data_IF_019452597682
#
_entry.id   IF_019452597682
#
_cell.length_a   1.000
_cell.length_b   1.000
_cell.length_c   1.000
_cell.angle_alpha   90.00
_cell.angle_beta   90.00
_cell.angle_gamma   90.00
#
_symmetry.space_group_name_H-M   'P 1'
#
loop_
_entity.id
_entity.type
_entity.pdbx_description
1 polymer ?
#
# COMPACT_ATOMS: atom_id res chain seq x y z
N UNK A 1 -1.61 -1.31 -6.33
CA UNK A 1 -2.15 -1.21 -4.81
C UNK A 1 -4.01 -0.92 -4.63
N UNK A 2 -4.50 -1.14 -3.87
CA UNK A 2 -5.64 -1.40 -3.34
C UNK A 2 -5.83 -0.32 -2.10
N UNK A 3 -7.00 0.80 -2.14
CA UNK A 3 -6.90 2.37 -1.42
C UNK A 3 -8.86 2.08 -0.81
N UNK A 4 -8.31 1.95 -0.46
CA UNK A 4 -10.26 1.71 0.58
C UNK A 4 -10.02 2.89 2.13
N UNK A 5 -11.37 3.39 2.47
CA UNK A 5 -11.47 3.96 4.01
C UNK A 5 -12.20 3.57 4.39
N UNK A 6 -11.50 3.25 6.29
CA UNK A 6 -13.07 2.66 6.71
C UNK A 6 -13.02 3.81 8.39
N UNK A 7 -13.84 4.54 7.89
CA UNK A 7 -13.66 5.85 8.65
C UNK A 7 -12.93 7.12 8.31
N UNK A 8 -11.78 7.29 9.53
CA UNK A 8 -10.47 7.58 9.32
C UNK A 8 -9.74 7.38 8.83
N UNK A 9 -9.87 5.94 8.73
CA UNK A 9 -8.38 4.77 8.77
C UNK A 9 -8.18 4.63 7.09
N UNK A 10 -7.41 5.24 6.20
CA UNK A 10 -7.29 4.62 5.19
C UNK A 10 -6.32 3.86 5.00
N UNK A 11 -6.86 2.65 4.22
CA UNK A 11 -6.06 1.31 3.79
C UNK A 11 -5.90 1.22 2.41
N UNK A 12 -4.13 0.99 2.75
CA UNK A 12 -3.97 0.51 0.95
C UNK A 12 -2.50 -0.53 1.49
N UNK A 13 -3.12 -1.73 0.78
CA UNK A 13 -2.69 -2.96 0.40
C UNK A 13 -2.00 -3.06 -0.78
N UNK A 14 -0.71 -4.04 -0.91
CA UNK A 14 0.10 -4.23 -2.10
C UNK A 14 -0.93 -4.75 -2.31
N UNK A 15 -0.95 -5.12 -3.82
CA UNK A 15 -2.44 -5.90 -4.93
C UNK A 15 -0.76 -6.89 -6.10
N UNK A 16 0.19 -7.45 -5.63
CA UNK A 16 0.77 -8.25 -6.01
C UNK A 16 1.08 -9.32 -5.14
N UNK A 17 -0.20 -10.32 -5.24
CA UNK A 17 -0.08 -11.63 -4.15
C UNK A 17 0.97 -12.89 -4.67
N UNK A 18 0.57 -13.06 -6.00
CA UNK A 18 1.26 -13.87 -6.92
C UNK A 18 3.01 -13.80 -6.72
N UNK A 19 3.62 -12.13 -6.56
CA UNK A 19 4.82 -12.29 -6.38
C UNK A 19 5.03 -11.85 -4.81
N UNK A 20 4.20 -12.80 -3.66
CA UNK A 20 4.10 -11.87 -2.46
C UNK A 20 4.06 -10.26 -1.92
N UNK A 21 3.29 -9.53 -2.56
CA UNK A 21 3.78 -8.75 -2.53
C UNK A 21 5.09 -7.78 -2.99
N UNK A 22 6.48 -8.54 -3.65
CA UNK A 22 7.59 -7.90 -3.60
C UNK A 22 7.24 -6.41 -4.07
N UNK A 23 8.45 -5.53 -4.22
CA UNK A 23 8.52 -4.18 -3.95
C UNK A 23 9.33 -4.24 -4.93
N UNK A 24 8.95 -3.63 -6.46
CA UNK A 24 9.48 -3.41 -7.70
C UNK A 24 9.37 -1.52 -7.55
N UNK A 25 9.96 -0.94 -8.41
CA UNK A 25 9.93 0.45 -8.37
C UNK A 25 8.69 1.07 -8.68
N UNK A 26 7.86 0.30 -9.60
CA UNK A 26 6.59 1.23 -9.70
C UNK A 26 4.95 0.93 -9.05
N UNK A 27 5.49 0.12 -7.82
CA UNK A 27 5.02 -0.33 -6.82
C UNK A 27 5.32 0.88 -5.23
N UNK A 28 6.42 0.75 -5.15
CA UNK A 28 6.81 1.59 -4.04
C UNK A 28 6.94 3.02 -5.01
N UNK A 29 6.71 3.83 -6.00
CA UNK A 29 6.16 4.69 -6.70
C UNK A 29 4.86 5.45 -6.47
N UNK A 30 3.63 3.61 -6.32
CA UNK A 30 2.21 3.96 -6.24
C UNK A 30 2.10 4.06 -4.70
N UNK A 31 3.26 3.05 -3.75
CA UNK A 31 2.98 3.26 -2.20
C UNK A 31 3.09 4.90 -1.98
N UNK A 32 4.40 5.36 -2.46
CA UNK A 32 4.58 6.98 -2.24
C UNK A 32 3.68 7.39 -2.15
N UNK A 33 2.91 7.64 -3.53
CA UNK A 33 1.53 8.49 -4.07
C UNK A 33 0.91 8.78 -3.27
N UNK A 34 0.50 7.52 -2.57
CA UNK A 34 -0.81 7.01 -1.83
C UNK A 34 -0.41 7.37 -0.66
N UNK A 35 0.68 7.39 -0.11
CA UNK A 35 0.81 7.89 1.54
C UNK A 35 1.20 9.34 1.43
N UNK A 36 1.07 10.12 0.17
CA UNK A 36 1.32 11.10 -0.16
C UNK A 36 -0.36 11.63 0.00
N UNK A 37 -1.32 11.00 -0.96
CA UNK A 37 -2.44 11.32 -0.97
C UNK A 37 -3.52 11.44 0.80
N UNK A 38 -2.56 10.39 1.29
CA UNK A 38 -3.90 10.10 2.13
C UNK A 38 -2.90 11.06 3.89
N UNK A 39 -1.88 11.90 3.08
CA UNK A 39 -0.95 12.79 4.21
C UNK A 39 -1.93 14.24 3.88
N UNK A 40 -2.21 14.56 2.48
CA UNK A 40 -3.00 15.85 2.43
C UNK A 40 -4.40 15.67 2.71
N UNK A 41 -5.15 14.78 2.64
CA UNK A 41 -6.48 14.20 3.05
C UNK A 41 -6.54 14.30 4.76
N UNK A 42 -7.61 15.88 5.07
CA UNK A 42 -7.48 16.11 6.87
C UNK A 42 -9.01 14.88 7.08
N UNK A 43 -9.44 14.20 6.34
CA UNK A 43 -10.39 13.40 7.12
C UNK A 43 -9.39 12.10 6.94
N UNK A 44 -8.02 12.00 7.04
CA UNK A 44 -7.51 10.99 7.32
C UNK A 44 -6.73 11.14 8.64
N UNK A 45 -7.27 10.66 9.53
CA UNK A 45 -6.36 10.15 10.89
C UNK A 45 -5.57 9.12 11.49
N UNK A 46 -5.70 8.45 10.40
CA UNK A 46 -4.62 7.05 10.52
C UNK A 46 -4.57 6.30 8.99
N UNK A 47 -2.76 5.70 9.14
CA UNK A 47 -3.08 4.77 7.80
C UNK A 47 -2.67 3.28 8.17
N UNK A 48 -3.25 2.13 7.36
CA UNK A 48 -3.22 0.75 7.46
C UNK A 48 -2.27 0.64 6.09
N UNK A 49 -1.31 0.11 6.31
CA UNK A 49 -0.27 -0.63 5.30
C UNK A 49 -0.19 -2.02 4.95
N UNK A 50 -0.97 -2.68 4.41
CA UNK A 50 -0.62 -4.14 4.58
C UNK A 50 -0.49 -4.50 3.05
N UNK A 51 -0.44 -6.57 2.78
CA UNK A 51 -0.42 -7.24 1.61
C UNK A 51 -1.75 -7.66 1.26
N UNK A 52 -2.08 -7.59 0.39
CA UNK A 52 -3.24 -8.74 -0.40
C UNK A 52 -2.33 -10.13 -0.52
N UNK A 53 -3.47 -11.13 -0.17
CA UNK A 53 -3.37 -12.84 0.33
C UNK A 53 -2.47 -13.09 1.07
N UNK A 54 -1.30 -13.94 1.23
CA UNK A 54 -0.50 -14.54 2.42
C UNK A 54 0.58 -14.00 2.94
N UNK A 55 0.95 -12.57 2.43
CA UNK A 55 2.10 -12.14 2.60
C UNK A 55 1.79 -10.45 2.59
N UNK A 56 3.11 -9.59 3.58
CA UNK A 56 3.04 -8.40 3.88
C UNK A 56 3.80 -7.67 2.28
N UNK A 57 4.46 -8.21 2.28
CA UNK A 57 5.30 -8.12 1.15
C UNK A 57 7.03 -8.94 2.02
N UNK A 58 7.42 -9.11 0.60
CA UNK A 58 8.93 -10.62 0.81
C UNK A 58 9.75 -9.19 0.32
N UNK A 59 9.96 -8.32 0.01
CA UNK A 59 11.12 -7.25 -0.08
C UNK A 59 11.51 -6.76 -1.31
N UNK A 60 12.39 -6.60 -1.61
CA UNK A 60 12.56 -5.65 -2.94
C UNK A 60 12.67 -7.06 -3.88
N UNK A 61 11.78 -6.69 -4.94
CA UNK A 61 11.79 -7.47 -6.20
C UNK A 61 13.57 -7.49 -7.14
N UNK A 62 14.09 -8.41 -7.24
CA UNK A 62 15.33 -8.54 -7.74
C UNK A 62 15.39 -8.83 -9.54
N UNK A 63 14.59 -9.02 -9.94
CA UNK A 63 14.03 -9.25 -11.41
C UNK A 63 14.00 -7.61 -11.83
#
# INVERSE_FOLDING_TARGET
MLVHDEGPVRVLSFDRPDKLNALDAALADRATAALQDAAADPAVGAVVLTGEGRAFCAGVDLE
#
